data_IF_582177043109
#
_entry.id   IF_582177043109
#
_cell.length_a   1.000
_cell.length_b   1.000
_cell.length_c   1.000
_cell.angle_alpha   90.00
_cell.angle_beta   90.00
_cell.angle_gamma   90.00
#
_symmetry.space_group_name_H-M   'P 1'
#
loop_
_entity.id
_entity.type
_entity.pdbx_description
1 polymer ?
#
# COMPACT_ATOMS: atom_id res chain seq x y z
N UNK A 1 -1.73 -7.05 -5.80
CA UNK A 1 -1.93 -6.95 -7.82
C UNK A 1 -2.22 -5.56 -6.95
N UNK A 2 -2.05 -4.27 -8.50
CA UNK A 2 -2.80 -3.28 -7.87
C UNK A 2 -3.81 -3.30 -8.35
N UNK A 3 -4.66 -1.89 -8.27
CA UNK A 3 -6.52 -2.18 -8.63
C UNK A 3 -5.77 -1.15 -10.08
N UNK A 4 -7.22 -0.85 -10.87
CA UNK A 4 -6.67 -0.30 -12.51
C UNK A 4 -6.43 1.02 -12.12
N UNK A 5 -7.00 1.91 -11.54
CA UNK A 5 -6.41 2.94 -10.64
C UNK A 5 -5.41 3.30 -10.32
N UNK A 6 -4.85 2.33 -9.09
CA UNK A 6 -3.46 2.39 -9.15
C UNK A 6 -2.33 2.49 -10.10
N UNK A 7 -2.83 1.06 -10.97
CA UNK A 7 -2.33 0.84 -12.33
C UNK A 7 -1.85 1.99 -13.73
N UNK A 8 -3.10 2.78 -13.80
CA UNK A 8 -3.01 4.44 -14.42
C UNK A 8 -2.10 5.20 -13.77
N UNK A 9 -1.94 5.70 -12.02
CA UNK A 9 -1.66 6.63 -11.45
C UNK A 9 0.28 6.30 -12.08
N UNK A 10 0.51 4.90 -11.79
CA UNK A 10 1.90 4.49 -11.76
C UNK A 10 2.22 3.99 -13.25
N UNK A 11 1.54 3.88 -13.91
CA UNK A 11 2.10 3.61 -15.28
C UNK A 11 3.44 4.39 -16.32
N UNK A 12 3.93 5.65 -15.70
CA UNK A 12 5.06 6.30 -16.28
C UNK A 12 6.05 6.44 -15.13
N UNK A 13 5.45 5.41 -13.85
CA UNK A 13 7.10 4.91 -12.81
C UNK A 13 7.71 4.35 -13.41
N UNK A 14 9.25 4.89 -13.10
CA UNK A 14 10.11 4.22 -14.24
C UNK A 14 10.84 3.26 -12.56
N UNK A 15 11.11 1.98 -13.03
CA UNK A 15 11.26 0.89 -12.17
C UNK A 15 12.80 1.39 -11.60
N UNK A 16 12.96 1.68 -12.78
CA UNK A 16 15.18 2.10 -12.59
C UNK A 16 15.45 3.15 -11.74
N UNK A 17 14.19 4.41 -11.28
CA UNK A 17 14.40 5.01 -10.61
C UNK A 17 14.12 5.04 -8.95
N UNK A 18 13.45 3.86 -8.99
CA UNK A 18 12.69 3.38 -7.24
C UNK A 18 13.82 2.67 -6.84
N UNK A 19 14.44 3.54 -5.56
CA UNK A 19 15.56 2.65 -4.66
C UNK A 19 15.20 1.24 -4.24
N UNK A 20 16.10 0.07 -4.67
CA UNK A 20 16.06 -1.37 -3.85
C UNK A 20 15.71 -0.95 -2.29
N UNK A 21 14.13 -0.82 -2.08
CA UNK A 21 13.66 -0.80 -0.77
C UNK A 21 14.16 -1.95 -0.01
N UNK A 22 14.93 -1.89 1.21
CA UNK A 22 14.65 -2.96 2.18
C UNK A 22 13.91 -3.11 3.23
N UNK A 23 12.71 -3.63 3.28
CA UNK A 23 11.81 -4.68 4.06
C UNK A 23 12.47 -4.68 5.04
N UNK A 24 11.93 -4.71 6.59
CA UNK A 24 12.12 -5.24 7.66
C UNK A 24 10.63 -5.83 8.40
N UNK A 25 11.04 -6.77 8.56
CA UNK A 25 9.78 -7.52 9.41
C UNK A 25 8.95 -7.86 8.09
N UNK A 26 7.47 -8.49 8.89
CA UNK A 26 6.69 -8.99 7.95
C UNK A 26 5.02 -7.75 7.69
N UNK A 27 5.76 -6.76 8.00
CA UNK A 27 4.45 -5.21 8.30
C UNK A 27 3.40 -5.37 9.25
N UNK A 28 2.65 -4.15 9.36
CA UNK A 28 1.82 -4.29 10.37
C UNK A 28 0.55 -3.91 9.93
N UNK A 29 -0.88 -4.83 9.91
CA UNK A 29 -2.17 -4.38 9.29
C UNK A 29 -2.41 -3.30 10.56
N UNK A 30 -3.21 -2.26 9.70
CA UNK A 30 -3.97 -1.60 10.23
C UNK A 30 -5.42 -1.33 10.05
N UNK A 31 -6.28 -1.77 10.52
CA UNK A 31 -7.43 -2.36 10.07
C UNK A 31 -8.91 -1.62 10.63
N UNK A 32 -9.87 -0.83 9.90
CA UNK A 32 -10.44 0.10 10.17
C UNK A 32 -12.17 -0.32 9.94
N UNK A 33 -12.64 0.32 10.73
CA UNK A 33 -14.57 -0.29 11.08
C UNK A 33 -15.27 -1.01 9.39
N UNK A 34 -14.44 -0.48 8.12
CA UNK A 34 -15.06 -0.74 7.08
C UNK A 34 -14.10 -1.84 6.99
N UNK A 35 -14.93 -3.59 6.84
CA UNK A 35 -13.48 -4.47 6.83
C UNK A 35 -13.68 -4.91 5.02
N UNK A 36 -13.90 -3.73 4.18
CA UNK A 36 -13.14 -4.29 3.00
C UNK A 36 -11.69 -3.30 2.38
N UNK A 37 -11.68 -2.43 3.54
CA UNK A 37 -10.38 -1.58 3.31
C UNK A 37 -9.26 -1.55 4.91
N UNK A 38 -8.02 -1.41 3.92
CA UNK A 38 -6.87 -1.36 5.45
C UNK A 38 -5.90 -1.11 5.13
N UNK A 39 -4.89 -0.28 5.89
CA UNK A 39 -3.36 -0.22 5.58
C UNK A 39 -2.42 -1.09 6.16
N UNK A 40 -1.58 -1.63 4.99
CA UNK A 40 -0.11 -2.38 5.89
C UNK A 40 0.65 -1.36 5.58
N UNK A 41 1.46 -1.19 6.54
CA UNK A 41 2.60 -0.15 6.68
C UNK A 41 3.74 -1.50 6.87
N UNK A 42 4.81 -1.15 6.12
CA UNK A 42 6.39 -1.52 6.43
C UNK A 42 7.39 -0.69 6.68
N UNK A 43 8.49 -0.99 7.56
CA UNK A 43 9.37 0.11 7.69
C UNK A 43 10.24 -0.53 6.69
N UNK A 44 11.00 0.43 5.98
CA UNK A 44 12.70 0.35 5.63
C UNK A 44 13.57 0.98 5.68
N UNK A 45 14.53 0.92 5.08
CA UNK A 45 15.36 1.48 5.40
C UNK A 45 15.47 2.96 4.91
N UNK A 46 14.19 3.30 4.17
CA UNK A 46 13.91 5.00 3.66
C UNK A 46 12.96 5.42 4.68
N UNK A 47 12.35 4.55 5.69
CA UNK A 47 11.16 4.86 6.38
C UNK A 47 10.01 4.23 6.66
N UNK A 48 9.11 4.76 7.34
CA UNK A 48 7.65 4.16 6.88
C UNK A 48 7.21 3.87 5.93
N UNK A 49 6.27 3.16 4.64
CA UNK A 49 5.29 2.98 3.90
C UNK A 49 4.28 2.40 4.47
N UNK A 50 3.28 2.86 3.42
CA UNK A 50 1.95 2.14 3.77
C UNK A 50 1.71 1.52 2.11
N UNK A 51 0.49 0.81 1.94
CA UNK A 51 0.00 0.64 1.72
C UNK A 51 -1.32 0.71 1.55
N UNK A 52 -2.44 1.75 1.26
CA UNK A 52 -3.90 1.32 1.38
C UNK A 52 -4.34 0.08 0.43
N UNK A 53 -5.24 -0.94 1.07
CA UNK A 53 -5.45 -1.87 0.19
C UNK A 53 -6.91 -1.91 0.57
N UNK A 54 -7.97 -2.39 -0.66
CA UNK A 54 -9.09 -3.17 -0.78
C UNK A 54 -9.48 -4.34 -0.98
N UNK A 55 -10.58 -4.89 -0.97
CA UNK A 55 -11.50 -6.16 -1.48
C UNK A 55 -12.49 -5.94 -1.76
N UNK A 56 -13.34 -6.86 -2.58
CA UNK A 56 -14.66 -6.45 -2.70
C UNK A 56 -15.32 -7.38 -1.76
N UNK A 57 -14.82 -8.69 -1.35
CA UNK A 57 -15.82 -9.70 -0.67
C UNK A 57 -15.07 -10.36 0.12
N UNK A 58 -15.55 -10.53 1.33
CA UNK A 58 -14.72 -10.56 2.70
C UNK A 58 -13.67 -11.99 2.48
N UNK A 59 -13.58 -12.40 1.64
CA UNK A 59 -13.11 -13.95 1.64
C UNK A 59 -12.67 -13.53 -0.29
N UNK A 60 -12.61 -12.85 -0.72
CA UNK A 60 -11.30 -11.90 -1.70
C UNK A 60 -10.85 -11.82 -1.55
N UNK A 61 -9.11 -11.41 -2.52
CA UNK A 61 -7.77 -11.26 -2.45
C UNK A 61 -7.60 -9.60 -2.32
N UNK A 62 -7.49 -9.12 -1.40
CA UNK A 62 -6.86 -7.85 -1.56
C UNK A 62 -5.87 -7.29 -2.48
N UNK A 63 -6.72 -5.92 -3.12
CA UNK A 63 -5.83 -5.14 -4.15
C UNK A 63 -5.32 -3.98 -3.77
N UNK A 64 -3.74 -3.88 -4.11
CA UNK A 64 -3.45 -2.30 -3.34
C UNK A 64 -3.46 -0.85 -4.19
N UNK A 65 -4.34 -0.30 -3.61
CA UNK A 65 -5.33 1.17 -4.28
C UNK A 65 -4.21 2.21 -3.99
N UNK A 66 -3.55 2.11 -3.26
CA UNK A 66 -2.02 3.87 -3.07
C UNK A 66 -1.29 3.21 -2.32
N UNK A 67 0.45 3.83 -2.58
CA UNK A 67 1.33 3.43 -1.82
C UNK A 67 1.52 5.10 -1.14
N UNK A 68 1.80 4.78 -0.04
CA UNK A 68 2.45 5.67 1.15
C UNK A 68 3.61 6.04 1.37
N UNK A 69 3.77 7.34 1.04
CA UNK A 69 5.32 7.33 1.07
C UNK A 69 5.95 8.01 2.59
N UNK A 70 7.16 7.57 3.01
CA UNK A 70 7.08 8.64 4.63
C UNK A 70 6.84 10.32 4.84
N UNK A 71 6.12 10.22 5.59
CA UNK A 71 5.66 10.92 6.04
C UNK A 71 4.02 11.78 5.93
N UNK A 72 3.81 11.00 4.60
CA UNK A 72 2.36 10.90 4.56
C UNK A 72 1.26 10.05 5.50
N UNK A 73 0.28 10.22 4.94
CA UNK A 73 -1.03 9.19 6.03
C UNK A 73 -1.68 8.98 5.42
N UNK A 74 -2.75 7.35 5.68
CA UNK A 74 -3.36 7.21 5.27
C UNK A 74 -4.90 8.17 5.00
N UNK A 75 -5.49 7.65 3.75
CA UNK A 75 -7.13 9.17 3.50
C UNK A 75 -8.39 7.70 3.67
N UNK A 76 -7.74 6.41 4.10
CA UNK A 76 -8.75 5.42 4.72
C UNK A 76 -9.16 6.13 6.47
N UNK A 77 -10.01 6.39 6.39
CA UNK A 77 -10.95 7.23 7.26
C UNK A 77 -12.10 6.16 8.20
#
# INVERSE_FOLDING_TARGET
MLSPTAQEVYEITDPSTIPALKIHGDGEWESYPDPYVATVWFDTDQGRFGVDVSRTALDAPWVGERIIFPGEGSILQ
#
